data_IF_644607428444
#
_entry.id   IF_644607428444
#
_cell.length_a   1.000
_cell.length_b   1.000
_cell.length_c   1.000
_cell.angle_alpha   90.00
_cell.angle_beta   90.00
_cell.angle_gamma   90.00
#
_symmetry.space_group_name_H-M   'P 1'
#
loop_
_entity.id
_entity.type
_entity.pdbx_description
1 polymer ?
#
# COMPACT_ATOMS: atom_id res chain seq x y z
N UNK A 1 -21.71 5.03 -7.86
CA UNK A 1 -21.25 6.19 -7.33
C UNK A 1 -19.57 7.06 -8.57
N UNK A 2 -19.42 7.91 -8.74
CA UNK A 2 -18.66 8.18 -9.65
C UNK A 2 -17.71 9.22 -9.52
N UNK A 3 -16.46 9.66 -9.47
CA UNK A 3 -15.75 10.75 -8.62
C UNK A 3 -14.84 11.22 -9.99
N UNK A 4 -14.63 12.79 -9.93
CA UNK A 4 -13.38 13.27 -10.79
C UNK A 4 -12.08 13.05 -10.68
N UNK A 5 -11.29 12.43 -11.29
CA UNK A 5 -10.24 11.91 -11.22
C UNK A 5 -9.12 13.56 -10.99
N UNK A 6 -8.11 12.98 -9.98
CA UNK A 6 -7.24 14.29 -9.60
C UNK A 6 -7.97 15.19 -8.96
N UNK A 7 -9.24 14.69 -7.68
CA UNK A 7 -9.65 15.26 -6.82
C UNK A 7 -9.95 14.33 -5.75
N UNK A 8 -9.94 15.35 -4.37
CA UNK A 8 -10.08 14.90 -3.12
C UNK A 8 -11.76 15.05 -2.73
N UNK A 9 -12.21 14.02 -2.34
CA UNK A 9 -13.60 14.13 -2.22
C UNK A 9 -14.24 13.10 -0.80
N UNK A 10 -15.50 12.79 -0.57
CA UNK A 10 -15.68 12.22 0.29
C UNK A 10 -16.61 10.81 -0.55
N UNK A 11 -16.11 9.45 0.03
CA UNK A 11 -16.49 8.73 -0.48
C UNK A 11 -17.53 7.94 0.45
N UNK A 12 -18.88 6.92 0.33
CA UNK A 12 -19.55 6.31 1.12
C UNK A 12 -18.07 5.61 1.54
N UNK A 13 -18.06 4.52 2.06
CA UNK A 13 -17.54 3.57 3.10
C UNK A 13 -17.58 2.02 2.52
N UNK A 14 -19.20 1.59 2.22
CA UNK A 14 -19.67 0.40 1.17
C UNK A 14 -19.32 0.68 -0.25
N UNK A 15 -19.01 1.51 -0.96
CA UNK A 15 -18.66 1.47 -2.34
C UNK A 15 -17.13 1.02 -2.00
N UNK A 16 -15.85 1.47 -0.99
CA UNK A 16 -15.07 0.84 -1.19
C UNK A 16 -14.48 -0.53 -1.75
N UNK A 17 -13.47 -0.53 -2.42
CA UNK A 17 -13.57 -1.88 -2.87
C UNK A 17 -11.85 -2.44 -2.27
N UNK A 18 -11.39 -2.87 -1.29
CA UNK A 18 -10.07 -2.64 -0.98
C UNK A 18 -9.43 -3.94 -2.03
N UNK A 19 -8.54 -3.85 -2.41
CA UNK A 19 -7.47 -5.09 -2.96
C UNK A 19 -6.94 -5.89 -2.27
N UNK A 20 -6.14 -5.64 -1.13
CA UNK A 20 -5.71 -6.31 0.01
C UNK A 20 -6.35 -6.64 1.22
N UNK A 21 -5.66 -8.07 2.00
CA UNK A 21 -6.40 -8.19 3.04
C UNK A 21 -5.44 -7.08 4.15
N UNK A 22 -6.52 -6.58 5.00
CA UNK A 22 -6.16 -6.38 6.20
C UNK A 22 -5.54 -6.92 7.29
N UNK A 23 -4.70 -6.54 7.91
CA UNK A 23 -4.13 -7.12 8.98
C UNK A 23 -5.30 -6.37 10.23
N UNK A 24 -6.03 -7.19 10.70
CA UNK A 24 -7.07 -6.86 12.17
C UNK A 24 -6.27 -6.02 13.25
N UNK A 25 -5.31 -6.27 13.87
CA UNK A 25 -4.60 -5.55 14.68
C UNK A 25 -4.13 -4.25 14.29
N UNK A 26 -3.39 -4.04 13.04
CA UNK A 26 -3.51 -2.62 12.71
C UNK A 26 -4.76 -1.94 11.99
N UNK A 27 -5.95 -2.57 11.82
CA UNK A 27 -6.93 -1.82 11.61
C UNK A 27 -7.60 -1.36 13.11
N UNK A 28 -7.62 -2.56 14.39
CA UNK A 28 -8.09 -2.32 15.64
C UNK A 28 -7.63 -1.42 16.13
N UNK A 29 -6.26 -0.99 16.05
CA UNK A 29 -5.19 0.01 16.38
C UNK A 29 -5.45 1.63 16.07
N UNK A 30 -5.88 1.61 14.69
CA UNK A 30 -6.16 2.85 13.49
C UNK A 30 -7.18 3.22 14.19
N UNK A 31 -7.89 2.19 14.15
CA UNK A 31 -10.08 2.51 14.65
C UNK A 31 -10.00 3.67 15.85
N UNK A 32 -9.05 2.97 17.22
CA UNK A 32 -9.07 3.17 18.11
C UNK A 32 -8.33 4.94 18.28
N UNK A 33 -7.16 5.10 17.36
CA UNK A 33 -6.52 6.11 17.16
C UNK A 33 -7.55 7.72 16.41
N UNK A 34 -8.26 7.07 15.04
CA UNK A 34 -9.10 7.73 14.81
C UNK A 34 -10.39 8.51 15.79
N UNK A 35 -10.82 7.39 17.00
CA UNK A 35 -11.97 7.67 17.73
C UNK A 35 -11.11 8.75 18.82
N UNK A 36 -10.20 8.68 19.15
CA UNK A 36 -9.39 9.42 20.15
C UNK A 36 -9.17 10.93 19.40
N UNK A 37 -8.68 10.93 18.27
CA UNK A 37 -7.98 11.96 17.93
C UNK A 37 -9.47 12.94 16.75
N UNK A 38 -10.47 12.44 16.87
CA UNK A 38 -11.40 12.46 15.90
C UNK A 38 -11.21 12.88 14.59
N UNK A 39 -10.24 12.54 14.09
CA UNK A 39 -9.54 13.02 12.82
C UNK A 39 -9.29 12.06 11.87
N UNK A 40 -9.28 11.57 10.31
CA UNK A 40 -8.43 10.88 9.39
C UNK A 40 -7.51 11.80 8.90
N UNK A 41 -6.29 11.21 9.43
CA UNK A 41 -4.90 11.92 9.03
C UNK A 41 -4.76 12.23 7.70
N UNK A 42 -4.64 11.07 6.87
CA UNK A 42 -4.52 10.74 4.77
C UNK A 42 -5.63 10.47 4.70
N UNK A 43 -6.14 10.83 3.70
CA UNK A 43 -7.10 10.23 2.73
C UNK A 43 -6.85 9.23 2.01
N UNK A 44 -7.64 8.31 1.54
CA UNK A 44 -7.73 6.99 0.88
C UNK A 44 -7.41 7.16 -0.67
N UNK A 45 -6.46 6.78 -1.01
CA UNK A 45 -6.27 6.75 -2.74
C UNK A 45 -7.17 5.88 -2.90
N UNK A 46 -8.51 6.24 -4.33
CA UNK A 46 -9.40 5.18 -4.78
C UNK A 46 -9.52 5.39 -6.26
N UNK A 47 -9.60 4.60 -7.11
CA UNK A 47 -10.07 4.27 -8.40
C UNK A 47 -11.48 5.35 -8.75
N UNK A 48 -11.24 6.14 -9.70
CA UNK A 48 -12.72 7.09 -9.13
C UNK A 48 -13.55 6.96 -9.72
N UNK A 49 -13.52 5.83 -10.74
CA UNK A 49 -14.79 5.12 -11.45
C UNK A 49 -14.78 3.57 -10.40
N UNK A 50 -14.29 3.02 -10.06
CA UNK A 50 -14.48 1.64 -9.70
C UNK A 50 -14.90 1.38 -7.85
N UNK A 51 -13.90 2.45 -7.50
CA UNK A 51 -13.90 2.51 -5.75
C UNK A 51 -12.57 1.33 -5.53
N UNK A 52 -12.07 1.01 -6.48
CA UNK A 52 -10.78 0.50 -6.59
C UNK A 52 -9.77 1.17 -5.26
N UNK A 53 -9.47 0.58 -3.66
CA UNK A 53 -8.23 1.11 -3.24
C UNK A 53 -7.30 0.68 -3.42
N UNK A 54 -6.82 2.16 -4.00
CA UNK A 54 -5.32 1.79 -4.14
C UNK A 54 -4.61 2.00 -3.15
N UNK A 55 -4.77 2.86 -2.18
CA UNK A 55 -3.87 2.61 -0.69
C UNK A 55 -4.99 3.18 0.53
N UNK A 56 -4.39 2.55 1.25
CA UNK A 56 -4.80 2.52 2.67
C UNK A 56 -6.53 1.71 2.79
N UNK A 57 -5.97 0.23 2.71
CA UNK A 57 -7.24 -0.63 2.57
C UNK A 57 -7.60 -0.62 4.51
N UNK A 58 -6.41 -0.76 5.61
CA UNK A 58 -6.72 -0.32 7.05
C UNK A 58 -7.35 0.78 7.37
N UNK A 59 -7.46 2.00 6.95
CA UNK A 59 -8.53 3.11 6.89
C UNK A 59 -9.45 2.76 6.48
N UNK A 60 -10.03 2.35 5.42
CA UNK A 60 -11.37 1.60 5.02
C UNK A 60 -11.73 1.13 5.99
N UNK A 61 -11.04 -0.14 6.39
CA UNK A 61 -11.69 -1.21 7.41
C UNK A 61 -12.13 -0.90 8.96
N UNK A 62 -11.03 0.71 9.09
CA UNK A 62 -10.88 0.75 10.41
C UNK A 62 -12.35 2.13 10.29
N UNK A 63 -12.64 2.66 9.19
CA UNK A 63 -13.66 3.40 9.12
C UNK A 63 -15.42 2.71 9.28
N UNK A 64 -14.85 1.88 8.39
CA UNK A 64 -16.23 0.23 8.36
C UNK A 64 -16.53 -0.07 10.16
N UNK A 65 -15.30 -0.35 11.18
CA UNK A 65 -15.25 -0.47 11.99
C UNK A 65 -15.98 0.43 12.76
N UNK A 66 -15.79 1.45 12.63
CA UNK A 66 -16.50 2.98 13.63
C UNK A 66 -17.39 3.32 13.10
N UNK A 67 -18.28 2.29 11.97
CA UNK A 67 -19.59 3.15 11.10
C UNK A 67 -19.56 4.15 10.82
N UNK A 68 -18.19 4.67 10.38
CA UNK A 68 -18.46 6.02 9.64
C UNK A 68 -19.52 5.90 8.30
N UNK A 69 -19.97 6.89 7.70
CA UNK A 69 -20.96 6.40 6.45
C UNK A 69 -20.19 6.72 5.23
N UNK A 70 -18.92 7.67 5.81
CA UNK A 70 -18.01 8.14 4.63
C UNK A 70 -16.40 8.42 5.36
N UNK A 71 -15.48 8.68 4.04
CA UNK A 71 -14.05 8.57 4.46
C UNK A 71 -13.38 9.83 3.33
N UNK A 72 -12.59 10.36 3.60
CA UNK A 72 -11.96 11.12 2.77
C UNK A 72 -11.09 10.65 1.74
N UNK A 73 -11.39 10.70 -0.05
CA UNK A 73 -10.57 9.65 -0.45
C UNK A 73 -10.15 11.06 -1.78
N UNK A 74 -8.90 10.54 -2.17
CA UNK A 74 -8.32 10.97 -3.41
C UNK A 74 -8.48 10.11 -4.52
N UNK A 75 -9.09 10.83 -5.38
CA UNK A 75 -9.44 9.89 -6.71
C UNK A 75 -8.54 9.95 -7.86
N UNK A 76 -8.09 8.98 -8.20
CA UNK A 76 -7.27 8.91 -9.45
C UNK A 76 -7.71 7.97 -11.03
N UNK A 77 -7.49 8.30 -11.58
CA UNK A 77 -7.84 7.24 -12.58
C UNK A 77 -6.44 5.70 -12.44
N UNK A 78 -7.19 4.96 -11.99
CA UNK A 78 -6.08 4.00 -11.62
C UNK A 78 -5.14 3.48 -12.83
N UNK A 79 -5.26 3.54 -14.42
CA UNK A 79 -4.79 3.34 -15.28
C UNK A 79 -3.73 4.26 -15.87
N UNK A 80 -4.29 5.12 -15.55
CA UNK A 80 -3.08 6.56 -15.85
C UNK A 80 -2.00 6.07 -15.72
N UNK A 81 -0.76 6.83 -16.59
CA UNK A 81 1.04 6.47 -15.80
C UNK A 81 1.16 7.30 -14.75
N UNK A 82 -0.27 8.09 -13.69
CA UNK A 82 0.48 8.83 -12.46
C UNK A 82 0.22 8.03 -11.16
N UNK A 83 -0.32 6.40 -11.84
CA UNK A 83 -0.77 5.50 -10.66
C UNK A 83 0.48 4.77 -11.74
N UNK A 84 1.58 4.44 -10.31
CA UNK A 84 2.70 2.96 -11.11
C UNK A 84 2.42 2.06 -9.61
N UNK A 85 2.90 0.87 -10.24
CA UNK A 85 2.36 -0.32 -9.66
C UNK A 85 3.83 -1.02 -9.55
N UNK A 86 4.28 -1.95 -8.25
CA UNK A 86 5.56 -2.11 -8.32
C UNK A 86 4.88 -3.34 -7.26
N UNK A 87 6.12 -3.85 -6.57
CA UNK A 87 6.07 -5.15 -5.79
C UNK A 87 6.82 -4.53 -4.72
N UNK A 88 6.81 -5.24 -3.49
CA UNK A 88 7.89 -5.60 -2.33
C UNK A 88 9.06 -6.61 -2.05
N UNK A 89 10.24 -6.11 -2.15
CA UNK A 89 11.26 -7.06 -1.88
C UNK A 89 11.19 -7.92 -0.35
N UNK A 90 11.81 -9.11 -0.40
CA UNK A 90 11.55 -9.59 1.06
C UNK A 90 13.12 -9.68 1.41
N UNK A 91 13.67 -9.28 2.33
CA UNK A 91 15.32 -9.24 2.57
C UNK A 91 15.07 -10.19 4.02
N UNK A 92 15.72 -11.16 4.06
CA UNK A 92 15.43 -11.97 5.19
C UNK A 92 16.71 -11.56 6.07
N UNK A 93 16.83 -11.94 7.56
CA UNK A 93 17.83 -11.81 8.38
C UNK A 93 18.34 -12.99 8.05
N UNK A 94 17.88 -13.99 8.03
CA UNK A 94 18.62 -15.48 8.31
C UNK A 94 18.69 -16.22 6.84
N UNK A 95 19.94 -17.24 6.47
CA UNK A 95 19.88 -17.47 5.62
C UNK A 95 18.77 -18.93 5.00
N UNK A 96 18.93 -19.60 4.08
CA UNK A 96 18.47 -21.06 3.91
C UNK A 96 18.96 -21.57 3.01
N UNK A 97 18.82 -23.31 2.67
CA UNK A 97 19.10 -23.31 1.55
C UNK A 97 18.24 -23.96 0.27
N UNK A 98 18.82 -24.25 -0.68
CA UNK A 98 17.38 -24.14 -1.71
C UNK A 98 16.89 -25.50 -1.27
N UNK A 99 17.50 -26.82 -0.76
CA UNK A 99 16.94 -27.81 -0.67
C UNK A 99 15.85 -27.46 0.93
N UNK A 100 16.12 -26.95 1.42
CA UNK A 100 15.06 -26.54 2.84
C UNK A 100 14.08 -26.26 2.21
N UNK A 101 14.37 -25.07 1.19
CA UNK A 101 13.31 -24.09 0.86
C UNK A 101 11.92 -25.51 -0.03
N UNK A 102 12.99 -26.36 -0.44
CA UNK A 102 12.32 -27.16 -1.78
C UNK A 102 11.25 -28.03 -0.99
N UNK A 103 12.47 -28.80 0.16
CA UNK A 103 11.18 -29.71 0.81
C UNK A 103 10.17 -29.14 1.74
N UNK A 104 10.04 -27.96 1.97
CA UNK A 104 8.68 -27.04 2.53
C UNK A 104 8.27 -26.45 1.34
N UNK A 105 8.34 -26.52 -0.30
CA UNK A 105 7.33 -25.76 -1.19
C UNK A 105 6.74 -26.97 -2.09
N UNK A 106 7.41 -28.24 -2.22
CA UNK A 106 7.00 -29.15 -2.59
C UNK A 106 5.51 -29.64 -2.37
N UNK A 107 5.77 -29.91 -0.88
CA UNK A 107 4.22 -30.57 -0.97
C UNK A 107 2.97 -29.20 -0.88
N UNK A 108 3.34 -27.60 -1.34
CA UNK A 108 2.30 -27.22 -1.49
C UNK A 108 2.36 -26.66 -3.09
N UNK A 109 2.86 -27.39 -4.15
CA UNK A 109 2.63 -28.11 -4.82
C UNK A 109 3.64 -26.58 -5.94
N UNK A 110 4.85 -25.92 -5.41
CA UNK A 110 6.14 -25.58 -6.20
C UNK A 110 6.75 -26.20 -6.61
N UNK A 111 7.54 -25.78 -7.74
CA UNK A 111 8.87 -26.68 -8.29
C UNK A 111 9.56 -25.43 -8.82
N UNK A 112 11.01 -26.14 -9.02
CA UNK A 112 11.74 -25.38 -9.51
C UNK A 112 11.25 -24.98 -11.40
N UNK A 113 11.67 -23.60 -11.49
CA UNK A 113 11.68 -23.16 -13.14
C UNK A 113 12.87 -22.44 -13.75
N UNK A 114 13.07 -22.40 -14.59
CA UNK A 114 14.02 -21.77 -15.47
C UNK A 114 13.14 -20.71 -16.61
N UNK A 115 12.02 -20.58 -16.31
CA UNK A 115 11.12 -19.25 -16.78
C UNK A 115 11.56 -18.42 -16.12
N UNK A 116 11.97 -17.04 -16.45
CA UNK A 116 12.40 -15.93 -16.05
C UNK A 116 11.65 -14.86 -16.45
N UNK A 117 10.51 -15.25 -17.02
CA UNK A 117 9.40 -14.28 -17.90
C UNK A 117 8.34 -14.41 -16.59
N UNK A 118 7.78 -13.50 -16.74
CA UNK A 118 6.51 -12.84 -14.95
C UNK A 118 5.39 -14.49 -15.07
N UNK A 119 5.98 -15.48 -15.32
CA UNK A 119 5.36 -16.75 -15.08
C UNK A 119 5.83 -17.44 -13.96
N UNK A 120 6.71 -16.73 -13.33
CA UNK A 120 7.15 -17.54 -11.29
C UNK A 120 6.07 -17.22 -10.65
N UNK A 121 6.16 -18.02 -9.46
CA UNK A 121 5.77 -17.09 -8.54
C UNK A 121 6.83 -17.35 -7.25
N UNK A 122 7.47 -17.05 -7.20
CA UNK A 122 8.67 -16.22 -6.53
C UNK A 122 9.90 -16.69 -7.07
N UNK A 123 11.35 -15.33 -6.95
CA UNK A 123 12.75 -15.48 -7.34
C UNK A 123 13.03 -15.43 -6.14
N UNK A 124 14.34 -15.91 -5.63
CA UNK A 124 14.91 -15.88 -4.87
C UNK A 124 16.26 -15.66 -5.22
N UNK A 125 17.25 -15.14 -3.85
CA UNK A 125 18.36 -14.03 -3.86
C UNK A 125 19.46 -14.97 -2.72
N UNK A 126 20.23 -15.43 -3.06
CA UNK A 126 21.17 -15.61 -1.68
C UNK A 126 22.76 -14.58 -2.17
N UNK A 127 23.31 -14.24 -0.87
CA UNK A 127 24.15 -13.72 -0.95
C UNK A 127 25.45 -14.00 -2.11
N UNK A 128 25.61 -15.41 -2.37
CA UNK A 128 26.80 -15.62 -2.83
C UNK A 128 26.66 -15.39 -4.57
N UNK A 129 25.56 -15.19 -5.08
CA UNK A 129 24.87 -14.64 -6.39
C UNK A 129 23.80 -15.99 -6.89
N UNK A 130 23.84 -16.68 -6.19
CA UNK A 130 22.71 -17.14 -6.81
C UNK A 130 21.43 -16.72 -6.71
N UNK A 131 20.67 -17.30 -8.09
CA UNK A 131 19.02 -17.01 -8.13
C UNK A 131 18.57 -18.11 -8.30
N UNK A 132 17.25 -18.55 -7.95
CA UNK A 132 16.19 -19.90 -8.41
C UNK A 132 15.42 -19.60 -8.21
N UNK A 133 14.36 -19.80 -9.31
CA UNK A 133 12.61 -19.48 -9.68
C UNK A 133 11.42 -20.43 -9.57
N UNK A 134 10.44 -20.45 -8.75
CA UNK A 134 9.43 -21.43 -8.36
C UNK A 134 8.60 -20.52 -9.52
N UNK A 135 7.33 -22.19 -9.50
CA UNK A 135 6.22 -22.16 -9.84
C UNK A 135 5.06 -22.92 -9.63
N UNK A 136 4.37 -22.41 -9.41
CA UNK A 136 2.94 -23.49 -9.45
C UNK A 136 2.30 -24.24 -11.16
N UNK A 137 1.67 -25.10 -10.58
CA UNK A 137 0.95 -25.64 -12.18
C UNK A 137 -0.83 -24.73 -12.47
N UNK A 138 -1.14 -24.57 -11.37
CA UNK A 138 -2.48 -23.52 -12.03
C UNK A 138 -1.31 -21.94 -12.02
N UNK A 139 -2.15 -21.46 -13.03
CA UNK A 139 -1.54 -19.84 -13.51
C UNK A 139 -2.39 -18.93 -13.09
N UNK A 140 -3.95 -19.13 -12.75
CA UNK A 140 -4.79 -18.16 -12.06
C UNK A 140 -4.03 -17.55 -11.37
N UNK A 141 -4.86 -16.05 -10.73
CA UNK A 141 -3.72 -15.11 -10.20
C UNK A 141 -4.32 -15.63 -8.51
N UNK A 142 -5.48 -15.87 -8.44
CA UNK A 142 -5.94 -16.45 -6.55
C UNK A 142 -5.28 -17.37 -6.36
N UNK A 143 -5.08 -18.96 -7.11
CA UNK A 143 -4.28 -19.73 -6.51
C UNK A 143 -3.09 -19.49 -6.28
N UNK A 144 -2.22 -18.79 -7.57
CA UNK A 144 -0.88 -18.21 -6.99
C UNK A 144 -0.62 -17.86 -5.79
N UNK A 145 -1.68 -16.88 -5.81
CA UNK A 145 -1.68 -15.87 -4.08
C UNK A 145 -1.52 -16.43 -3.19
N UNK A 146 -2.65 -17.49 -2.99
CA UNK A 146 -2.66 -18.16 -2.06
C UNK A 146 -1.93 -18.59 -1.73
N UNK A 147 -1.19 -20.10 -2.99
CA UNK A 147 0.51 -20.64 -2.50
C UNK A 147 1.34 -19.91 -2.08
N UNK A 148 1.50 -18.46 -2.51
CA UNK A 148 2.57 -17.53 -2.37
C UNK A 148 2.37 -17.20 -0.51
N UNK A 149 1.09 -17.25 0.20
CA UNK A 149 0.57 -16.65 0.69
C UNK A 149 1.44 -17.91 1.81
N UNK A 150 0.48 -19.22 1.80
CA UNK A 150 1.26 -20.22 2.39
C UNK A 150 3.01 -20.27 2.70
N UNK A 151 3.67 -20.23 1.30
CA UNK A 151 4.75 -20.20 0.72
C UNK A 151 5.69 -19.33 1.97
N UNK A 152 5.07 -17.77 1.76
CA UNK A 152 4.88 -16.81 3.10
C UNK A 152 5.34 -17.39 5.14
N UNK A 153 4.36 -17.66 4.91
CA UNK A 153 4.03 -17.97 6.16
C UNK A 153 5.48 -18.86 6.61
N UNK A 154 5.52 -20.35 5.86
CA UNK A 154 6.93 -20.71 5.96
C UNK A 154 8.07 -20.33 6.31
N UNK A 155 8.38 -18.95 5.07
CA UNK A 155 9.26 -18.03 5.32
C UNK A 155 9.45 -17.16 6.87
N UNK A 156 8.38 -16.97 7.45
CA UNK A 156 8.43 -15.97 8.75
C UNK A 156 10.22 -16.32 9.30
N UNK A 157 10.03 -17.34 9.75
CA UNK A 157 10.84 -17.60 10.62
C UNK A 157 12.09 -16.96 10.17
N UNK A 158 12.61 -17.08 9.28
CA UNK A 158 13.90 -16.29 8.65
C UNK A 158 13.85 -14.49 9.05
N UNK A 159 13.03 -14.02 10.08
CA UNK A 159 12.90 -12.53 10.11
C UNK A 159 12.51 -11.71 8.80
N UNK A 160 11.26 -11.63 7.94
CA UNK A 160 11.35 -11.39 6.82
C UNK A 160 11.18 -9.43 7.31
N UNK A 161 11.91 -8.59 6.15
CA UNK A 161 12.00 -7.12 6.07
C UNK A 161 11.17 -6.63 5.06
N UNK A 162 10.13 -5.68 4.92
CA UNK A 162 9.94 -5.72 3.27
C UNK A 162 10.63 -4.38 3.17
N UNK A 163 11.39 -4.68 1.99
CA UNK A 163 12.28 -3.46 1.24
C UNK A 163 11.85 -3.17 -0.46
N UNK A 164 12.44 -2.15 -0.72
CA UNK A 164 11.80 -1.80 -2.30
C UNK A 164 12.30 -2.76 -3.19
N UNK A 165 11.45 -3.24 -4.12
CA UNK A 165 11.60 -4.24 -4.71
C UNK A 165 13.02 -4.31 -5.74
N UNK A 166 13.19 -2.92 -6.28
CA UNK A 166 14.57 -2.20 -7.08
C UNK A 166 15.63 -2.67 -6.09
N UNK A 167 15.39 -2.52 -4.91
CA UNK A 167 16.51 -2.61 -3.80
C UNK A 167 17.27 -3.91 -3.03
N UNK A 168 16.17 -4.66 -3.32
CA UNK A 168 16.63 -6.12 -3.22
C UNK A 168 17.46 -6.71 -3.23
N UNK A 169 17.90 -7.15 -4.79
CA UNK A 169 18.87 -7.55 -5.02
C UNK A 169 20.37 -6.65 -4.72
N UNK A 170 20.33 -6.04 -4.82
CA UNK A 170 21.54 -4.80 -4.30
C UNK A 170 21.67 -5.50 -2.54
N UNK A 171 21.07 -5.71 -1.87
CA UNK A 171 21.05 -5.54 -0.68
C UNK A 171 21.51 -7.17 -0.14
N UNK A 172 21.14 -7.91 -0.99
CA UNK A 172 21.55 -9.48 -0.58
C UNK A 172 22.97 -9.19 -1.09
N UNK A 173 23.28 -8.96 -2.61
CA UNK A 173 24.38 -9.03 -3.18
C UNK A 173 25.58 -8.53 -2.05
N UNK A 174 24.97 -7.21 -1.44
CA UNK A 174 26.14 -6.34 -0.98
C UNK A 174 26.43 -6.81 1.06
N UNK A 175 25.72 -8.02 0.86
CA UNK A 175 25.94 -8.60 2.09
C UNK A 175 25.66 -8.17 3.42
N UNK A 176 24.65 -7.44 2.79
CA UNK A 176 23.29 -7.02 4.20
C UNK A 176 22.23 -7.52 4.54
N UNK A 177 21.71 -8.38 3.55
CA UNK A 177 21.14 -9.41 3.90
C UNK A 177 21.34 -11.02 3.28
N UNK A 178 21.19 -11.88 3.80
CA UNK A 178 22.31 -13.37 3.88
C UNK A 178 20.98 -13.86 2.16
N UNK A 179 19.81 -13.77 2.54
CA UNK A 179 18.69 -14.21 1.29
C UNK A 179 17.47 -13.03 1.18
N UNK A 180 16.81 -13.09 0.09
CA UNK A 180 15.92 -12.45 -0.23
C UNK A 180 15.08 -12.94 -1.30
N UNK A 181 13.64 -12.38 -1.69
CA UNK A 181 13.34 -13.00 -2.54
C UNK A 181 12.01 -11.83 -2.44
N UNK A 182 11.55 -12.10 -4.42
CA UNK A 182 10.33 -11.19 -5.02
C UNK A 182 9.39 -12.70 -5.16
N UNK A 183 8.16 -11.94 -5.04
CA UNK A 183 6.76 -12.69 -5.18
C UNK A 183 6.67 -12.12 -6.88
N UNK A 184 5.53 -13.12 -7.62
CA UNK A 184 5.26 -12.61 -8.73
C UNK A 184 4.66 -11.12 -8.82
N UNK A 185 5.13 -10.54 -9.88
CA UNK A 185 4.32 -8.82 -10.14
C UNK A 185 2.96 -9.07 -10.58
N UNK A 186 2.40 -8.35 -10.28
CA UNK A 186 0.88 -8.18 -10.98
C UNK A 186 0.95 -6.94 -11.68
N UNK A 187 0.35 -7.07 -13.19
CA UNK A 187 0.14 -5.77 -13.54
C UNK A 187 -1.30 -5.32 -12.72
N UNK A 188 -1.72 -3.89 -13.50
CA UNK A 188 -2.57 -3.10 -13.18
C UNK A 188 -4.43 -4.10 -13.12
N UNK A 189 -4.15 -4.57 -14.51
CA UNK A 189 -5.42 -5.17 -14.84
C UNK A 189 -5.69 -6.04 -13.97
N UNK A 190 -4.40 -7.20 -13.63
CA UNK A 190 -4.43 -8.30 -12.57
C UNK A 190 -5.11 -7.90 -11.07
N UNK A 191 -4.90 -7.13 -10.39
CA UNK A 191 -5.25 -6.46 -9.47
C UNK A 191 -6.68 -6.00 -9.59
N UNK A 192 -7.03 -5.04 -10.78
CA UNK A 192 -8.42 -4.65 -11.23
C UNK A 192 -9.62 -5.99 -11.18
N UNK A 193 -8.81 -7.13 -11.75
CA UNK A 193 -9.96 -8.28 -12.23
C UNK A 193 -10.37 -8.85 -10.47
N UNK A 194 -8.96 -8.96 -9.98
CA UNK A 194 -9.37 -9.86 -8.76
C UNK A 194 -10.04 -8.73 -7.53
N UNK A 195 -10.20 -8.05 -7.76
CA UNK A 195 -11.34 -6.95 -6.90
C UNK A 195 -12.90 -7.26 -7.78
N UNK A 196 -12.70 -7.07 -8.92
CA UNK A 196 -14.15 -7.30 -9.01
C UNK A 196 -15.11 -9.11 -9.24
N UNK A 197 -13.81 -9.62 -8.82
CA UNK A 197 -14.08 -11.26 -8.28
C UNK A 197 -14.64 -10.92 -6.89
N UNK A 198 -14.27 -10.11 -6.30
CA UNK A 198 -14.43 -10.21 -4.64
C UNK A 198 -13.20 -10.95 -4.51
N UNK A 199 -12.07 -11.19 -5.04
CA UNK A 199 -10.97 -11.53 -4.04
C UNK A 199 -9.68 -10.46 -3.97
N UNK A 200 -9.27 -10.81 -2.69
CA UNK A 200 -8.27 -9.91 -1.82
C UNK A 200 -7.25 -10.38 -1.91
N UNK A 201 -6.11 -9.83 -2.13
CA UNK A 201 -4.51 -10.18 -2.41
C UNK A 201 -4.32 -10.12 -0.66
N UNK A 202 -3.25 -11.06 -0.54
CA UNK A 202 -2.10 -11.52 0.94
C UNK A 202 -1.70 -10.05 1.11
N UNK A 203 -1.85 -9.25 2.01
CA UNK A 203 -1.19 -7.91 2.49
C UNK A 203 0.57 -7.78 2.07
N UNK A 204 0.85 -6.86 0.94
CA UNK A 204 2.08 -6.47 0.49
C UNK A 204 2.10 -7.29 -0.87
N UNK A 205 1.64 -7.76 -1.26
CA UNK A 205 1.30 -7.67 -2.36
C UNK A 205 1.65 -7.07 -3.66
N UNK A 206 1.52 -5.51 -3.63
CA UNK A 206 1.15 -4.65 -4.33
C UNK A 206 2.52 -3.72 -3.45
N UNK A 207 2.82 -2.83 -4.42
CA UNK A 207 3.07 -1.27 -4.15
C UNK A 207 2.92 -0.49 -4.87
N UNK A 208 2.06 0.29 -4.30
CA UNK A 208 1.08 1.45 -5.73
C UNK A 208 2.33 2.91 -5.34
N UNK A 209 2.73 3.78 -6.03
CA UNK A 209 3.10 4.97 -6.33
C UNK A 209 2.49 5.98 -7.05
N UNK A 210 1.89 6.60 -5.98
CA UNK A 210 0.72 7.61 -6.78
C UNK A 210 1.34 9.08 -6.92
N UNK A 211 1.57 9.67 -7.84
CA UNK A 211 2.36 10.76 -8.03
C UNK A 211 1.49 12.12 -7.27
N UNK A 212 1.87 13.23 -6.79
CA UNK A 212 1.06 14.39 -5.98
C UNK A 212 -0.11 13.65 -5.33
N UNK A 213 0.08 12.48 -4.39
CA UNK A 213 -0.52 11.79 -3.52
C UNK A 213 -1.28 13.55 -2.19
N UNK A 214 -2.30 13.62 -1.69
CA UNK A 214 -2.83 14.32 -0.58
C UNK A 214 -1.95 13.82 0.20
N UNK A 215 -1.68 14.57 1.68
CA UNK A 215 -1.50 14.04 2.68
C UNK A 215 -1.65 15.03 3.62
N UNK A 216 -1.58 14.49 5.15
CA UNK A 216 -2.03 15.26 6.40
C UNK A 216 -3.36 16.27 6.08
N UNK A 217 -4.45 15.51 4.96
CA UNK A 217 -6.27 16.71 5.41
C UNK A 217 -5.98 16.45 6.98
N UNK A 218 -6.28 15.71 8.05
CA UNK A 218 -7.26 16.17 9.11
C UNK A 218 -8.45 15.75 8.82
N UNK A 219 -8.93 15.37 8.26
CA UNK A 219 -10.15 15.67 8.23
C UNK A 219 -11.06 14.94 9.10
N UNK A 220 -12.46 16.27 10.15
CA UNK A 220 -12.56 15.80 11.04
C UNK A 220 -13.34 14.67 10.57
N UNK A 221 -13.66 13.62 11.74
CA UNK A 221 -14.54 12.72 11.90
C UNK A 221 -16.14 13.41 12.07
N UNK A 222 -16.48 14.25 12.77
CA UNK A 222 -17.87 15.14 12.58
C UNK A 222 -18.33 15.57 10.97
N UNK A 223 -17.86 15.77 10.39
CA UNK A 223 -17.63 16.33 8.61
C UNK A 223 -17.97 15.41 8.29
N UNK A 224 -18.20 14.08 8.19
CA UNK A 224 -18.17 12.95 7.13
C UNK A 224 -19.88 12.69 7.35
N UNK A 225 -20.44 13.11 8.00
CA UNK A 225 -21.90 12.85 8.78
C UNK A 225 -22.86 14.08 7.94
N UNK A 226 -24.05 13.65 7.73
CA UNK A 226 -25.13 14.48 7.45
C UNK A 226 -24.84 14.41 5.62
N UNK A 227 -26.23 15.30 5.33
CA UNK A 227 -25.73 15.18 3.85
C UNK A 227 -25.49 16.50 3.26
N UNK A 228 -24.66 17.38 3.89
CA UNK A 228 -24.49 18.70 3.49
C UNK A 228 -22.46 18.23 4.26
N UNK A 229 -22.29 17.26 4.40
CA UNK A 229 -20.74 16.81 4.32
C UNK A 229 -19.90 17.20 3.37
N UNK A 230 -20.69 16.81 2.17
CA UNK A 230 -19.76 17.12 0.93
C UNK A 230 -19.11 18.88 1.03
N UNK A 231 -19.73 19.64 1.00
CA UNK A 231 -19.90 21.29 1.38
C UNK A 231 -19.03 21.15 2.31
N UNK A 232 -19.46 20.87 4.08
CA UNK A 232 -18.09 21.19 4.90
C UNK A 232 -16.96 20.26 4.40
N UNK A 233 -16.58 19.25 4.00
CA UNK A 233 -15.48 19.12 3.23
C UNK A 233 -14.46 19.89 2.28
N UNK A 234 -15.42 20.61 1.65
CA UNK A 234 -14.94 21.24 0.63
C UNK A 234 -14.25 22.87 1.72
N UNK A 235 -15.48 23.32 2.16
CA UNK A 235 -15.13 24.34 3.07
C UNK A 235 -13.82 24.05 3.73
N UNK A 236 -13.57 22.68 4.17
CA UNK A 236 -12.29 22.18 5.51
C UNK A 236 -10.83 22.78 4.17
N UNK A 237 -11.43 22.23 3.14
CA UNK A 237 -10.34 22.08 2.29
C UNK A 237 -9.91 23.78 1.80
N UNK A 238 -10.77 24.34 1.72
CA UNK A 238 -10.36 25.81 1.10
C UNK A 238 -9.93 26.73 2.95
N UNK A 239 -9.59 26.29 3.60
CA UNK A 239 -9.16 26.71 4.52
C UNK A 239 -7.88 26.43 4.86
N UNK A 240 -6.93 25.63 4.37
CA UNK A 240 -5.48 25.64 3.99
C UNK A 240 -4.76 25.38 2.86
N UNK A 241 -3.34 25.51 2.75
CA UNK A 241 -2.40 25.88 1.46
C UNK A 241 -2.14 24.38 1.33
N UNK A 242 -1.63 24.03 -0.30
CA UNK A 242 -1.16 22.57 -0.36
C UNK A 242 0.76 23.27 -0.80
N UNK A 243 1.19 22.22 -0.36
CA UNK A 243 2.66 22.97 -0.39
C UNK A 243 3.20 21.02 -1.14
N UNK A 244 3.92 20.90 -1.90
CA UNK A 244 4.38 20.25 -3.17
C UNK A 244 5.51 20.06 -2.31
N UNK A 245 6.16 18.37 -1.83
CA UNK A 245 7.82 18.06 -1.31
C UNK A 245 7.43 17.15 -2.53
N UNK A 246 8.71 17.34 -2.53
CA UNK A 246 10.05 16.52 -3.66
C UNK A 246 10.12 14.72 -3.00
N UNK A 247 10.08 13.45 -4.07
CA UNK A 247 10.28 12.08 -3.31
C UNK A 247 11.17 12.38 -2.82
N UNK A 248 11.78 11.05 -1.64
CA UNK A 248 12.70 11.55 -0.86
C UNK A 248 12.39 12.03 0.19
N UNK A 249 12.23 13.06 0.41
CA UNK A 249 11.63 13.39 2.04
C UNK A 249 10.70 12.97 2.87
N UNK A 250 11.20 12.82 4.10
CA UNK A 250 10.92 12.54 5.21
C UNK A 250 9.80 13.20 5.89
N UNK A 251 8.32 12.23 5.36
CA UNK A 251 7.24 12.82 6.10
C UNK A 251 6.97 11.97 7.46
N UNK A 252 5.88 11.27 7.42
CA UNK A 252 5.24 10.25 8.84
C UNK A 252 6.34 8.87 7.86
N UNK A 253 6.92 8.63 6.94
CA UNK A 253 7.16 7.84 6.19
C UNK A 253 7.96 8.71 4.68
N UNK A 254 9.49 7.81 4.25
CA UNK A 254 9.85 8.23 3.13
C UNK A 254 8.92 8.01 2.29
N UNK A 255 8.37 8.44 1.10
CA UNK A 255 8.02 8.41 -0.31
C UNK A 255 8.85 8.49 -1.28
N UNK A 256 9.02 7.80 -2.83
CA UNK A 256 9.50 7.78 -3.51
C UNK A 256 8.83 8.49 -4.57
N UNK A 257 7.34 9.22 -4.60
CA UNK A 257 7.10 9.72 -5.71
C UNK A 257 7.10 11.25 -4.70
N UNK A 258 6.43 12.68 -5.60
CA UNK A 258 5.91 13.46 -5.11
C UNK A 258 4.79 13.60 -4.84
N UNK A 259 4.83 14.27 -3.08
CA UNK A 259 3.71 14.27 -2.45
C UNK A 259 2.71 15.70 -2.26
N UNK A 260 1.84 16.31 -1.94
CA UNK A 260 1.14 17.35 -1.75
C UNK A 260 0.71 17.07 -0.06
N UNK A 261 1.37 18.05 0.89
CA UNK A 261 1.01 18.48 2.14
C UNK A 261 -0.27 19.63 2.58
N UNK A 262 -0.94 18.92 2.91
CA UNK A 262 -2.07 20.15 3.18
C UNK A 262 -1.75 20.63 4.68
N UNK A 263 -1.64 22.17 4.61
CA UNK A 263 -1.05 22.42 5.75
C UNK A 263 -2.24 23.50 6.09
N UNK A 264 -2.45 24.02 7.69
CA UNK A 264 -3.64 24.32 8.46
C UNK A 264 -2.39 25.15 9.15
N UNK A 265 -2.34 26.39 9.25
CA UNK A 265 -1.52 26.92 10.74
C UNK A 265 -2.32 26.52 12.45
N UNK A 266 -3.58 26.24 12.49
CA UNK A 266 -4.09 25.98 13.27
C UNK A 266 -3.67 24.47 14.02
N UNK A 267 -3.56 23.76 12.79
CA UNK A 267 -3.13 22.53 12.84
C UNK A 267 -1.62 21.81 13.66
N UNK A 268 -0.81 22.88 13.56
CA UNK A 268 0.47 22.97 13.61
C UNK A 268 0.90 21.93 14.70
N UNK A 269 0.31 21.75 15.71
CA UNK A 269 0.85 21.01 16.96
C UNK A 269 0.42 19.39 16.06
N UNK A 270 -0.01 18.97 15.65
CA UNK A 270 -0.80 17.90 15.01
C UNK A 270 0.62 17.14 13.67
N UNK A 271 1.12 18.16 13.24
CA UNK A 271 2.21 17.64 12.43
C UNK A 271 3.40 17.51 12.79
N UNK A 272 4.29 16.29 12.29
CA UNK A 272 5.95 15.96 12.69
C UNK A 272 6.55 16.97 12.57
N UNK A 273 7.33 17.39 13.65
CA UNK A 273 8.08 18.77 13.89
C UNK A 273 8.92 19.05 12.65
N UNK A 274 9.70 18.28 12.00
CA UNK A 274 10.26 18.32 11.13
C UNK A 274 9.54 18.33 9.64
N UNK A 275 8.60 18.23 9.56
CA UNK A 275 7.47 18.78 8.28
C UNK A 275 7.18 19.99 8.51
N UNK A 276 6.76 20.75 9.41
CA UNK A 276 6.25 21.50 9.85
C UNK A 276 7.34 22.59 9.39
N UNK A 277 8.24 22.56 9.77
CA UNK A 277 9.95 23.70 9.34
C UNK A 277 10.21 23.63 8.24
N UNK A 278 9.69 22.09 6.85
CA UNK A 278 9.64 22.46 5.94
C UNK A 278 8.57 23.07 4.54
N UNK A 279 7.74 22.44 5.36
CA UNK A 279 6.38 23.70 4.61
C UNK A 279 6.61 25.36 5.19
N UNK A 280 7.01 25.66 6.47
CA UNK A 280 7.41 27.33 6.40
C UNK A 280 8.26 27.41 5.69
N UNK A 281 9.64 26.95 5.48
CA UNK A 281 10.49 27.05 4.29
C UNK A 281 10.38 27.45 3.01
N UNK A 282 8.95 26.75 2.65
CA UNK A 282 8.47 26.64 1.08
C UNK A 282 7.29 27.47 0.85
N UNK A 283 6.79 28.01 1.85
CA UNK A 283 5.70 29.41 1.96
C UNK A 283 6.90 30.72 2.35
N UNK A 284 7.79 30.99 2.78
CA UNK A 284 8.56 31.91 2.70
C UNK A 284 9.03 32.23 1.71
#
# INVERSE_FOLDING_TARGET
>A
MKLKPRSLALAEVPWLKPHEQSIPDFVAKLAEEIRKDGRIIHPVVVDAVSGLVVDGTHRVEAAAKLGLPRIPVYAVDYFSPEVELGGWGRAASKSTSLQSLMENFKPLGFHLTDNQRHEYAAKFFWRDGTTKTITVGDQSITTIYDKISQMERKLTPLGITYVREKDLERLVFSDVHPFGYLIRPLTKREVFETVLEGYRLPPKSTRHLVDRRPMFVFCPVEILYGSDAGEKFEKWLQGGVWVEMSPGVELDRKYDEKTLVFFREELKPLYPAKLYELVKASTS
#
